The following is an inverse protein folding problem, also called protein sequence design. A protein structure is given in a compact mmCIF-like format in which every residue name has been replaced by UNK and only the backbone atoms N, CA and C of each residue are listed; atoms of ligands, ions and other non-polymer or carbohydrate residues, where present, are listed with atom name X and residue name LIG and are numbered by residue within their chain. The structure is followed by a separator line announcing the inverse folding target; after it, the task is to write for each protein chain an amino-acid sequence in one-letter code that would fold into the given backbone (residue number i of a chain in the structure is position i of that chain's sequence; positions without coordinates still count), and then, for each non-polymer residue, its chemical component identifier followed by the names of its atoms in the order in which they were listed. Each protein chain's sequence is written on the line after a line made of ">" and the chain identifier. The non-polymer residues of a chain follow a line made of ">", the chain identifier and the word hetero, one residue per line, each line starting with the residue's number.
data_IF_085493318486
#
_entry.id   IF_085493318486
#
_cell.length_a   1.000
_cell.length_b   1.000
_cell.length_c   1.000
_cell.angle_alpha   90.00
_cell.angle_beta   90.00
_cell.angle_gamma   90.00
#
_symmetry.space_group_name_H-M   'P 1'
#
loop_
_entity.id
_entity.type
_entity.pdbx_description
1 polymer ?
#
# COMPACT_ATOMS: atom_id res chain seq x y z
N UNK A 1 18.54 13.79 5.53
CA UNK A 1 17.21 13.77 6.21
C UNK A 1 16.50 12.93 5.70
N UNK A 2 15.58 11.93 6.82
CA UNK A 2 14.82 10.97 6.43
C UNK A 2 13.75 10.96 5.59
N UNK A 3 13.12 10.74 4.76
CA UNK A 3 12.10 10.66 3.69
C UNK A 3 10.90 11.00 5.12
N UNK A 4 9.69 11.95 4.87
CA UNK A 4 8.53 12.12 5.63
C UNK A 4 7.63 10.36 5.45
N UNK A 5 7.81 9.33 4.43
CA UNK A 5 6.77 8.45 3.84
C UNK A 5 8.02 7.89 2.30
N UNK A 6 7.73 6.25 2.33
CA UNK A 6 8.05 5.52 1.73
C UNK A 6 6.67 5.04 0.78
N UNK A 7 6.32 4.93 -0.44
CA UNK A 7 5.96 4.03 -0.90
C UNK A 7 6.04 3.42 -1.34
N UNK A 8 5.43 1.07 -1.54
CA UNK A 8 5.95 0.43 -1.38
C UNK A 8 4.82 -0.40 -2.44
N UNK A 9 5.78 -0.55 -3.39
CA UNK A 9 4.76 -1.19 -4.62
C UNK A 9 4.43 -2.33 -4.78
N UNK A 10 4.39 -3.77 -4.78
CA UNK A 10 4.82 -5.20 -4.36
C UNK A 10 4.27 -5.11 -6.24
N UNK A 11 4.81 -6.04 -7.12
CA UNK A 11 4.59 -6.11 -8.50
C UNK A 11 5.06 -7.64 -9.04
N UNK A 12 4.28 -8.36 -9.79
CA UNK A 12 4.42 -9.45 -10.40
C UNK A 12 4.41 -9.38 -11.45
N UNK A 13 4.97 -9.51 -12.23
CA UNK A 13 5.01 -9.46 -14.10
C UNK A 13 3.43 -8.89 -14.59
N UNK A 14 3.73 -7.42 -13.89
CA UNK A 14 2.61 -6.55 -14.13
C UNK A 14 2.76 -4.88 -14.29
N UNK A 15 3.46 -5.19 -15.73
CA UNK A 15 4.46 -3.78 -16.15
C UNK A 15 3.12 -2.75 -16.50
N UNK A 16 1.85 -3.34 -16.95
CA UNK A 16 0.98 -2.42 -17.77
C UNK A 16 0.04 -1.99 -16.54
N UNK A 17 -0.37 -2.41 -15.12
CA UNK A 17 -0.47 -2.21 -14.52
C UNK A 17 0.48 -0.84 -13.61
N UNK A 18 1.50 -1.21 -13.19
CA UNK A 18 2.69 0.01 -12.81
C UNK A 18 2.52 0.99 -13.79
N UNK A 19 2.63 1.10 -14.96
CA UNK A 19 2.65 2.13 -15.79
C UNK A 19 1.45 2.80 -15.56
N UNK A 20 0.26 2.41 -15.51
CA UNK A 20 -1.09 3.02 -15.62
C UNK A 20 -0.88 3.90 -13.79
N UNK A 21 -0.72 2.85 -12.85
CA UNK A 21 -0.31 3.44 -11.53
C UNK A 21 0.43 4.66 -11.12
N UNK A 22 1.91 4.24 -12.50
CA UNK A 22 3.04 6.11 -12.36
C UNK A 22 2.34 6.90 -12.83
N UNK A 23 1.02 6.80 -13.98
CA UNK A 23 0.91 7.87 -14.72
C UNK A 23 -0.21 8.72 -14.26
N UNK A 24 -0.87 8.07 -13.43
CA UNK A 24 -1.91 8.44 -12.58
C UNK A 24 -2.00 8.96 -11.17
N UNK A 25 -1.15 8.73 -10.26
CA UNK A 25 -0.72 8.72 -9.20
C UNK A 25 0.04 10.15 -9.35
N UNK A 26 -0.75 10.71 -8.00
CA UNK A 26 -0.25 12.11 -7.58
C UNK A 26 1.08 11.77 -6.70
N UNK A 27 1.89 12.18 -6.89
CA UNK A 27 3.53 11.69 -6.20
C UNK A 27 4.23 13.52 -5.75
N UNK A 28 3.97 13.40 -4.20
CA UNK A 28 4.79 14.67 -3.98
C UNK A 28 5.95 14.67 -4.41
N UNK A 29 7.33 15.75 -4.54
CA UNK A 29 8.04 16.22 -4.55
C UNK A 29 8.64 15.30 -3.17
N UNK A 30 10.14 14.64 -3.41
CA UNK A 30 10.95 14.60 -2.27
C UNK A 30 10.38 13.30 -1.97
N UNK A 31 9.23 12.33 -2.08
CA UNK A 31 8.93 11.04 -1.71
C UNK A 31 9.73 10.26 -2.35
N UNK A 32 9.93 8.79 -1.52
CA UNK A 32 10.64 7.88 -1.56
C UNK A 32 9.52 7.23 -2.42
N UNK A 33 10.17 6.42 -3.38
CA UNK A 33 9.14 5.46 -4.22
C UNK A 33 9.92 4.25 -4.44
N UNK A 34 9.40 3.21 -3.83
CA UNK A 34 9.93 1.21 -4.33
C UNK A 34 9.05 0.64 -4.95
N UNK A 35 9.46 0.15 -5.97
CA UNK A 35 8.70 -1.35 -6.69
C UNK A 35 9.87 -2.49 -5.81
N UNK A 36 8.80 -3.09 -6.05
CA UNK A 36 9.53 -4.55 -5.11
C UNK A 36 8.71 -5.81 -6.02
N UNK A 37 9.58 -6.11 -6.97
CA UNK A 37 8.91 -7.41 -7.98
C UNK A 37 9.40 -8.76 -7.38
N UNK A 38 8.27 -9.28 -7.64
CA UNK A 38 8.45 -10.73 -6.70
C UNK A 38 9.13 -11.44 -7.79
N UNK A 39 9.91 -11.43 -9.13
CA UNK A 39 10.59 -11.77 -9.84
C UNK A 39 11.67 -11.01 -10.54
N UNK A 40 13.11 -11.49 -11.27
CA UNK A 40 13.44 -10.62 -12.11
C UNK A 40 12.86 -9.73 -13.02
N UNK A 41 13.31 -8.90 -13.01
CA UNK A 41 12.67 -7.93 -14.29
C UNK A 41 12.38 -8.38 -15.40
N UNK A 42 11.69 -8.67 -16.04
CA UNK A 42 11.30 -8.94 -17.18
C UNK A 42 11.44 -7.71 -18.86
N UNK A 43 11.61 -8.14 -19.10
CA UNK A 43 11.76 -7.02 -20.41
C UNK A 43 11.06 -5.38 -20.44
N UNK A 44 9.36 -5.87 -20.04
CA UNK A 44 8.07 -4.32 -19.74
C UNK A 44 8.78 -4.33 -18.08
N UNK A 45 9.11 -5.19 -17.39
CA UNK A 45 9.50 -3.96 -16.11
C UNK A 45 10.62 -3.67 -16.48
N UNK A 46 11.76 -3.84 -16.99
CA UNK A 46 12.99 -3.24 -17.12
C UNK A 46 12.82 -1.75 -18.40
N UNK A 47 12.01 -2.00 -18.88
CA UNK A 47 11.43 -0.48 -19.58
C UNK A 47 10.69 0.64 -18.60
N UNK A 48 10.01 -0.07 -17.87
CA UNK A 48 9.82 1.01 -16.57
C UNK A 48 10.84 2.04 -16.11
N UNK A 49 11.65 0.29 -15.54
CA UNK A 49 12.49 1.00 -14.47
C UNK A 49 13.73 1.59 -15.43
N UNK A 50 13.79 1.53 -16.46
CA UNK A 50 14.80 2.52 -17.63
C UNK A 50 13.96 4.36 -17.53
N UNK A 51 12.94 4.15 -17.54
CA UNK A 51 12.14 5.14 -17.80
C UNK A 51 11.90 6.23 -16.59
N UNK A 52 11.99 5.50 -15.31
CA UNK A 52 12.16 6.14 -14.26
C UNK A 52 13.06 5.51 -13.13
N UNK A 53 14.28 6.14 -13.72
CA UNK A 53 15.98 6.25 -12.86
C UNK A 53 15.41 6.48 -11.19
N UNK A 54 14.28 7.44 -11.05
CA UNK A 54 14.49 8.28 -9.79
C UNK A 54 14.16 6.75 -8.67
N UNK A 55 13.01 5.58 -9.39
CA UNK A 55 12.31 4.79 -8.55
C UNK A 55 13.68 3.74 -8.17
N UNK A 56 13.58 3.64 -6.89
CA UNK A 56 14.00 2.45 -6.04
C UNK A 56 13.17 0.79 -6.62
N UNK A 57 14.37 0.08 -7.07
CA UNK A 57 13.84 -1.14 -7.58
C UNK A 57 14.22 -2.53 -7.01
N UNK A 58 13.67 -3.07 -6.14
CA UNK A 58 14.18 -4.39 -5.09
C UNK A 58 13.31 -5.94 -6.16
N UNK A 59 14.28 -6.59 -5.96
CA UNK A 59 14.08 -7.90 -6.61
C UNK A 59 13.61 -8.60 -5.60
N UNK A 60 12.53 -9.39 -4.61
CA UNK A 60 12.38 -10.75 -3.70
C UNK A 60 12.11 -12.30 -4.14
N UNK A 61 11.87 -12.82 -3.51
CA UNK A 61 10.99 -14.32 -3.97
C UNK A 61 9.29 -13.98 -4.11
N UNK A 62 8.79 -14.32 -4.49
CA UNK A 62 7.36 -14.04 -5.12
C UNK A 62 6.83 -13.89 -4.00
N UNK A 63 5.61 -13.54 -3.28
CA UNK A 63 4.41 -13.22 -2.07
C UNK A 63 4.56 -11.73 -1.92
N UNK A 64 3.05 -11.20 -1.79
CA UNK A 64 3.33 -9.97 -2.04
C UNK A 64 3.74 -10.04 -0.12
N UNK A 65 3.31 -10.16 0.63
CA UNK A 65 4.55 -9.67 2.39
C UNK A 65 5.60 -9.59 1.99
N UNK A 66 6.21 -11.21 1.02
CA UNK A 66 7.58 -11.15 1.35
C UNK A 66 7.91 -9.67 0.18
N UNK A 67 7.26 -9.35 -0.98
CA UNK A 67 8.15 -8.30 -1.86
C UNK A 67 7.98 -7.13 -0.99
N UNK A 68 6.86 -6.80 0.18
CA UNK A 68 6.49 -5.29 1.21
C UNK A 68 7.55 -5.67 2.11
N UNK A 69 8.24 -6.64 2.45
CA UNK A 69 8.93 -6.61 3.57
C UNK A 69 10.36 -6.41 2.61
N UNK A 70 10.52 -6.33 1.64
CA UNK A 70 11.72 -6.32 1.11
C UNK A 70 12.40 -4.96 0.68
N UNK A 71 10.70 -4.16 0.09
CA UNK A 71 10.98 -3.15 0.16
C UNK A 71 11.18 -2.09 1.30
N UNK A 72 9.81 -2.41 2.37
CA UNK A 72 10.12 -2.11 3.72
C UNK A 72 11.30 -2.07 4.52
N UNK A 73 12.48 -2.97 4.08
CA UNK A 73 13.68 -2.98 4.29
C UNK A 73 14.67 -1.77 3.57
N UNK A 74 14.28 -1.62 2.69
CA UNK A 74 15.35 -0.70 1.90
C UNK A 74 14.95 0.77 2.21
N UNK A 75 13.77 1.07 2.51
CA UNK A 75 12.78 1.90 3.26
C UNK A 75 13.54 3.00 4.04
N UNK A 76 13.52 4.50 3.96
CA UNK A 76 14.06 5.36 4.61
C UNK A 76 12.99 6.05 5.35
N UNK A 77 11.43 5.98 4.95
CA UNK A 77 10.57 6.97 5.39
C UNK A 77 10.29 6.81 6.42
N UNK A 78 9.74 7.45 7.61
CA UNK A 78 9.04 7.55 8.43
C UNK A 78 7.82 6.57 9.21
N UNK A 79 7.21 6.92 7.68
CA UNK A 79 6.13 5.89 7.66
C UNK A 79 6.44 5.37 6.26
N UNK A 80 5.96 3.99 5.91
CA UNK A 80 5.40 2.71 5.14
C UNK A 80 4.17 3.12 4.64
N UNK A 81 4.20 3.26 3.53
CA UNK A 81 2.77 3.32 2.76
C UNK A 81 2.59 1.80 1.61
N UNK A 82 1.76 0.68 2.10
CA UNK A 82 1.63 -0.06 1.63
C UNK A 82 0.93 -0.18 -0.01
N UNK A 83 1.21 0.38 -1.21
CA UNK A 83 0.31 0.66 -2.72
C UNK A 83 0.10 -0.98 -3.39
N UNK A 84 -0.88 -1.66 -3.74
CA UNK A 84 -1.10 -2.74 -4.79
C UNK A 84 -1.08 -1.31 -6.54
N UNK A 85 -0.28 -1.80 -7.34
CA UNK A 85 -0.31 -1.10 -8.24
C UNK A 85 -1.67 -0.96 -9.51
N UNK A 86 -2.84 -1.48 -8.88
CA UNK A 86 -4.09 -1.09 -8.82
C UNK A 86 -4.93 -0.31 -8.32
N UNK A 87 -4.64 -0.01 -7.04
CA UNK A 87 -5.09 1.00 -6.19
C UNK A 87 -4.54 2.65 -6.36
N UNK A 88 -5.18 3.61 -6.81
CA UNK A 88 -4.45 5.23 -6.71
C UNK A 88 -5.18 5.77 -5.16
N UNK A 89 -4.25 6.28 -4.62
CA UNK A 89 -4.33 7.10 -3.56
C UNK A 89 -5.09 8.62 -3.78
N UNK A 90 -5.75 9.07 -2.54
CA UNK A 90 -6.28 10.41 -3.01
C UNK A 90 -4.79 11.33 -2.94
N UNK A 91 -5.50 12.58 -3.73
CA UNK A 91 -4.08 13.57 -3.67
C UNK A 91 -3.54 14.26 -2.58
N UNK A 92 -4.01 14.14 -1.74
CA UNK A 92 -4.01 14.50 -0.30
C UNK A 92 -3.60 13.34 0.81
N UNK A 93 -3.31 12.71 0.75
CA UNK A 93 -3.22 11.35 1.60
C UNK A 93 -1.68 11.51 2.45
N UNK A 94 -0.65 12.76 1.99
CA UNK A 94 0.29 13.36 3.47
C UNK A 94 -0.60 13.43 4.32
N UNK A 95 -1.52 13.94 3.87
CA UNK A 95 -1.96 15.06 4.69
C UNK A 95 -2.72 14.05 6.25
N UNK A 96 -3.34 12.73 5.94
CA UNK A 96 -3.77 11.89 6.58
C UNK A 96 -2.94 11.32 7.11
N UNK A 97 -1.77 10.81 6.67
CA UNK A 97 -0.39 10.17 7.45
C UNK A 97 -0.04 11.47 9.01
N UNK A 98 0.21 13.07 8.36
CA UNK A 98 0.39 13.56 9.28
C UNK A 98 -0.87 13.87 10.53
N UNK A 99 -2.26 13.73 9.62
CA UNK A 99 -3.04 13.56 10.88
C UNK A 99 -3.20 12.57 11.80
N UNK A 100 -2.94 11.24 11.36
CA UNK A 100 -2.35 10.20 12.68
C UNK A 100 -1.50 10.07 12.94
N UNK A 101 -0.38 11.09 12.68
CA UNK A 101 1.16 11.12 13.33
C UNK A 101 0.72 11.89 14.64
N UNK A 102 -0.17 12.89 14.81
CA UNK A 102 -0.43 13.70 15.46
C UNK A 102 -1.51 13.33 16.51
N UNK A 103 -2.08 11.98 15.93
CA UNK A 103 -3.39 11.45 16.74
C UNK A 103 -2.52 10.26 17.61
N UNK A 104 -0.63 10.09 17.20
CA UNK A 104 -0.75 8.88 17.94
C UNK A 104 -0.53 7.67 17.25
N UNK A 105 -1.28 7.55 16.47
CA UNK A 105 -0.95 6.67 15.45
C UNK A 105 0.05 5.81 14.79
N UNK A 106 -0.70 4.43 15.08
CA UNK A 106 1.07 3.59 14.86
C UNK A 106 0.78 2.97 13.54
N UNK A 107 -0.49 3.15 12.78
CA UNK A 107 -0.53 2.99 11.67
C UNK A 107 -1.86 3.20 11.03
N UNK A 108 -2.70 2.71 10.12
CA UNK A 108 -3.78 3.44 9.59
C UNK A 108 -4.03 2.81 7.99
N UNK A 109 -4.81 2.72 7.84
CA UNK A 109 -5.45 2.63 6.47
C UNK A 109 -6.56 3.98 5.35
N UNK A 110 -6.92 3.36 3.98
CA UNK A 110 -7.72 4.56 3.49
C UNK A 110 -9.10 3.85 3.04
N UNK A 111 -10.00 4.66 3.20
CA UNK A 111 -11.66 3.74 2.78
C UNK A 111 -11.53 3.07 1.53
N UNK A 112 -12.12 2.34 1.20
CA UNK A 112 -11.69 1.77 0.12
C UNK A 112 -12.91 2.39 -0.94
N UNK A 113 -13.16 2.55 -2.25
CA UNK A 113 -13.89 2.85 -3.41
C UNK A 113 -13.67 1.67 -4.47
N UNK A 114 -14.29 1.45 -5.09
CA UNK A 114 -14.11 0.89 -6.54
C UNK A 114 -14.44 1.78 -8.05
N UNK A 115 -12.94 1.51 -8.24
CA UNK A 115 -13.73 2.31 -10.24
C UNK A 115 -14.57 1.81 -10.64
N UNK A 116 -15.90 1.93 -10.15
CA UNK A 116 -17.06 1.36 -10.86
C UNK A 116 -17.99 2.07 -10.87
N UNK A 117 -18.76 2.57 -11.46
CA UNK A 117 -20.48 2.74 -11.33
C UNK A 117 -21.73 2.31 -11.15
N UNK A 118 -21.29 0.53 -11.25
CA UNK A 118 -22.57 -0.50 -11.33
C UNK A 118 -22.56 -0.64 -10.13
N UNK A 119 -24.01 -0.56 -9.87
CA UNK A 119 -24.77 -0.97 -8.40
C UNK A 119 -24.35 -1.89 -7.71
N UNK A 120 -23.01 -3.12 -8.07
CA UNK A 120 -22.70 -4.02 -7.34
C UNK A 120 -21.38 -3.58 -6.50
N UNK A 121 -20.53 -2.45 -7.44
CA UNK A 121 -19.84 -1.72 -6.57
C UNK A 121 -20.24 -1.45 -5.46
N UNK A 122 -21.11 -0.81 -5.34
CA UNK A 122 -21.99 -0.15 -4.20
C UNK A 122 -21.86 -1.36 -2.94
N UNK A 123 -22.47 -2.44 -3.42
CA UNK A 123 -22.92 -3.38 -2.46
C UNK A 123 -21.37 -4.18 -1.99
N UNK A 124 -20.79 -3.89 -2.90
CA UNK A 124 -19.22 -4.65 -1.97
C UNK A 124 -18.28 -3.45 -1.22
N UNK A 125 -18.90 -1.88 -2.06
CA UNK A 125 -17.71 -0.95 -0.99
C UNK A 125 -18.83 -1.09 0.62
N UNK A 126 -20.21 -0.95 1.02
CA UNK A 126 -20.75 -1.36 2.12
C UNK A 126 -20.36 -2.40 2.34
N UNK A 127 -19.95 -3.30 1.74
CA UNK A 127 -20.02 -4.52 2.85
C UNK A 127 -18.34 -5.10 3.12
N UNK A 128 -17.10 -3.64 2.51
CA UNK A 128 -16.23 -3.76 2.91
C UNK A 128 -16.14 -2.99 4.29
N UNK A 129 -17.27 -1.64 4.38
CA UNK A 129 -17.10 -0.68 5.46
C UNK A 129 -17.68 -1.45 6.36
N UNK A 130 -18.66 -1.99 6.60
CA UNK A 130 -19.24 -2.99 7.49
C UNK A 130 -18.12 -3.71 8.35
N UNK A 131 -17.55 -4.11 7.42
CA UNK A 131 -16.23 -5.57 7.90
C UNK A 131 -15.47 -4.81 8.73
N UNK A 132 -14.75 -3.44 8.51
CA UNK A 132 -14.44 -2.56 8.88
C UNK A 132 -14.78 -2.02 10.33
N UNK A 133 -16.08 -1.85 10.48
CA UNK A 133 -16.90 -1.39 11.20
C UNK A 133 -17.19 -1.93 12.66
N UNK A 134 -17.33 -3.37 11.83
CA UNK A 134 -17.41 -4.77 13.37
C UNK A 134 -16.30 -5.62 13.60
N UNK A 135 -15.31 -5.65 12.76
CA UNK A 135 -14.06 -6.26 12.28
C UNK A 135 -12.86 -5.45 12.84
N UNK A 136 -12.90 -4.46 12.27
CA UNK A 136 -11.92 -3.64 12.12
C UNK A 136 -10.66 -4.34 11.65
N UNK A 137 -11.05 -5.31 10.12
CA UNK A 137 -9.84 -5.61 9.60
C UNK A 137 -9.89 -5.30 8.55
N UNK A 138 -8.86 -4.15 8.09
CA UNK A 138 -9.04 -3.42 6.58
C UNK A 138 -8.21 -4.48 6.22
N UNK A 139 -7.88 -4.93 4.51
CA UNK A 139 -7.15 -5.15 3.64
C UNK A 139 -6.58 -4.66 2.91
N UNK A 140 -5.04 -5.37 2.20
CA UNK A 140 -4.35 -4.12 1.71
C UNK A 140 -4.67 -3.40 0.23
N UNK A 141 -6.14 -3.91 -0.22
CA UNK A 141 -5.96 -2.98 -1.16
C UNK A 141 -6.45 -1.75 -0.51
N UNK A 142 -6.55 -1.22 0.81
CA UNK A 142 -7.02 0.04 1.06
C UNK A 142 -5.73 0.83 1.70
N UNK A 143 -4.71 0.71 0.77
CA UNK A 143 -3.28 1.10 0.77
C UNK A 143 -3.13 1.66 2.48
N UNK A 144 -2.86 0.48 3.41
CA UNK A 144 -2.12 0.12 4.36
C UNK A 144 -0.94 0.76 5.04
N UNK A 145 -0.63 1.84 5.91
CA UNK A 145 0.00 2.55 6.28
C UNK A 145 0.91 1.84 7.44
N UNK A 146 1.79 1.95 7.72
CA UNK A 146 2.32 1.90 9.17
C UNK A 146 4.06 2.68 9.55
N UNK A 147 3.54 3.10 10.65
CA UNK A 147 5.57 3.75 11.33
C UNK A 147 5.92 2.89 11.00
N UNK A 148 7.33 2.95 10.64
CA UNK A 148 8.81 2.32 10.30
C UNK A 148 9.11 1.89 11.40
N UNK A 149 9.34 2.08 12.71
CA UNK A 149 10.29 1.58 13.65
C UNK A 149 8.68 0.56 14.15
N UNK A 150 7.55 0.66 14.41
CA UNK A 150 6.58 -0.47 14.70
C UNK A 150 6.61 -1.27 13.93
N UNK A 151 6.59 -0.94 12.11
CA UNK A 151 6.49 -2.11 11.07
C UNK A 151 8.07 -3.04 11.73
N UNK A 152 8.62 -2.87 12.19
CA UNK A 152 10.47 -3.44 12.44
C UNK A 152 10.49 -3.84 13.30
N UNK A 153 9.79 -3.10 14.38
CA UNK A 153 9.77 -4.15 16.10
C UNK A 153 8.85 -5.54 16.01
N UNK A 154 7.54 -5.13 15.03
CA UNK A 154 6.74 -6.75 14.54
C UNK A 154 7.00 -7.52 13.73
N UNK A 155 8.47 -7.17 13.08
CA UNK A 155 8.77 -7.92 11.93
C UNK A 155 8.61 -8.40 10.98
N UNK A 156 7.63 -7.07 10.46
CA UNK A 156 7.06 -7.02 9.27
C UNK A 156 5.72 -8.17 9.02
N UNK A 157 5.70 -8.44 7.52
CA UNK A 157 4.59 -9.45 7.20
C UNK A 157 5.08 -11.08 7.36
N UNK A 158 4.15 -11.51 7.94
CA UNK A 158 4.35 -13.23 7.70
C UNK A 158 4.81 -13.39 6.43
N UNK A 159 5.25 -14.91 5.81
CA UNK A 159 5.41 -15.26 4.50
C UNK A 159 4.27 -16.08 4.45
N UNK A 160 2.75 -15.56 4.89
CA UNK A 160 1.24 -15.86 4.24
C UNK A 160 1.13 -15.77 2.60
N UNK A 161 0.52 -16.65 2.21
CA UNK A 161 0.18 -16.37 0.71
C UNK A 161 -0.98 -16.03 0.78
N UNK A 162 -2.06 -15.52 1.96
CA UNK A 162 -3.23 -15.13 2.16
C UNK A 162 -3.16 -14.29 3.57
N UNK A 163 -3.70 -13.45 3.71
CA UNK A 163 -4.19 -12.31 4.90
C UNK A 163 -2.73 -12.04 5.45
N UNK A 164 -1.98 -11.48 5.14
CA UNK A 164 -0.75 -11.73 5.37
C UNK A 164 -0.81 -9.76 6.17
N UNK A 165 -2.11 -8.84 5.04
CA UNK A 165 -2.39 -7.73 5.86
C UNK A 165 -2.97 -8.05 7.34
N UNK A 166 -3.92 -8.88 7.35
CA UNK A 166 -4.95 -9.09 8.08
C UNK A 166 -4.08 -9.24 9.48
N UNK A 167 -3.20 -10.77 9.32
CA UNK A 167 -2.56 -10.48 10.34
C UNK A 167 -1.54 -9.45 10.92
N UNK A 168 -0.88 -8.63 9.97
CA UNK A 168 -0.51 -7.21 10.46
C UNK A 168 -1.35 -6.46 11.23
N UNK A 169 -2.42 -6.05 10.69
CA UNK A 169 -3.17 -5.48 10.99
C UNK A 169 -3.89 -5.74 12.70
N UNK A 170 -4.03 -7.11 12.70
CA UNK A 170 -4.25 -7.33 14.23
C UNK A 170 -3.22 -7.04 14.88
N UNK A 171 -1.78 -7.66 14.84
CA UNK A 171 -0.49 -7.19 15.26
C UNK A 171 -0.36 -5.69 15.69
N UNK A 172 -0.79 -4.54 15.02
CA UNK A 172 -0.52 -2.97 14.76
C UNK A 172 -1.19 -3.02 15.68
N UNK A 173 -2.42 -3.38 16.33
CA UNK A 173 -3.69 -3.04 17.24
C UNK A 173 -3.23 -3.27 18.15
N UNK A 174 -2.62 -4.25 18.86
CA UNK A 174 -2.07 -4.00 20.25
C UNK A 174 -0.98 -2.99 20.55
N UNK A 175 -0.23 -2.78 19.28
CA UNK A 175 0.65 -1.85 19.67
C UNK A 175 0.37 -0.27 19.87
N UNK A 176 -0.85 -0.12 19.18
CA UNK A 176 -1.45 1.28 19.33
C UNK A 176 -3.10 1.37 18.38
N UNK A 177 -3.44 2.66 18.59
CA UNK A 177 -4.06 3.21 17.91
C UNK A 177 -4.00 3.25 16.27
N UNK A 178 -5.22 2.78 15.26
CA UNK A 178 -5.53 2.48 13.67
C UNK A 178 -5.87 4.09 13.59
N UNK A 179 -5.86 4.94 12.24
CA UNK A 179 -6.19 5.63 11.77
C UNK A 179 -6.91 5.36 10.65
N UNK A 180 -8.22 5.37 10.71
CA UNK A 180 -9.45 4.95 9.53
C UNK A 180 -9.38 6.51 9.08
N UNK A 181 -8.87 6.69 7.86
CA UNK A 181 -9.22 8.40 6.79
C UNK A 181 -10.31 8.35 6.50
N UNK A 182 -10.92 9.10 6.23
CA UNK A 182 -12.10 9.33 5.84
C UNK A 182 -12.07 9.92 4.11
N UNK A 183 -10.50 9.49 3.81
CA UNK A 183 -10.28 9.77 2.17
C UNK A 183 -10.34 8.18 1.84
N UNK A 184 -10.70 8.48 0.61
CA UNK A 184 -10.88 6.97 -0.52
C UNK A 184 -9.92 6.65 -1.29
N UNK A 185 -9.04 5.63 -1.51
CA UNK A 185 -8.38 5.08 -2.46
C UNK A 185 -9.20 4.47 -3.59
N UNK A 186 -8.83 4.16 -4.87
CA UNK A 186 -9.72 3.74 -5.97
C UNK A 186 -9.33 3.06 -6.21
N UNK A 187 -9.55 1.88 -6.12
CA UNK A 187 -9.72 0.55 -6.81
C UNK A 187 -9.81 0.11 -8.07
N UNK A 188 -9.14 -0.52 -8.88
CA UNK A 188 -9.87 -0.41 -10.26
C UNK A 188 -10.10 -2.00 -9.56
N UNK A 189 -11.34 -1.76 -10.82
CA UNK A 189 -12.60 -3.02 -11.00
C UNK A 189 -12.11 -4.43 -11.57
N UNK A 190 -10.85 -4.33 -12.33
CA UNK A 190 -10.89 -5.15 -13.63
C UNK A 190 -10.83 -6.60 -12.58
N UNK A 191 -10.87 -7.03 -11.18
CA UNK A 191 -10.55 -8.36 -10.61
C UNK A 191 -12.36 -8.62 -10.37
N UNK A 192 -13.10 -7.96 -10.41
CA UNK A 192 -14.75 -7.79 -10.19
C UNK A 192 -15.22 -7.84 -11.57
N UNK A 193 -14.71 -7.90 -12.90
CA UNK A 193 -15.40 -8.44 -13.91
C UNK A 193 -14.90 -9.60 -14.31
#
# INVERSE_FOLDING_TARGET
>A
MDAFATIIVPVLNDAAALRRWLTAGARPAGLELIVASGAPLDRALSAVATAHPEIAWIVSPPGRGLQMNAGAAAAHGRWLLFVHADVLLPGDWPSELARAEARGAVGGFFRFTLASDARAARVIERGVAWRIRWLSLPYGDQALFVRRDVFRRLGGFRPWPLMEDVDLVRRLRREGPLWASDKAVVVSARRWE
#
